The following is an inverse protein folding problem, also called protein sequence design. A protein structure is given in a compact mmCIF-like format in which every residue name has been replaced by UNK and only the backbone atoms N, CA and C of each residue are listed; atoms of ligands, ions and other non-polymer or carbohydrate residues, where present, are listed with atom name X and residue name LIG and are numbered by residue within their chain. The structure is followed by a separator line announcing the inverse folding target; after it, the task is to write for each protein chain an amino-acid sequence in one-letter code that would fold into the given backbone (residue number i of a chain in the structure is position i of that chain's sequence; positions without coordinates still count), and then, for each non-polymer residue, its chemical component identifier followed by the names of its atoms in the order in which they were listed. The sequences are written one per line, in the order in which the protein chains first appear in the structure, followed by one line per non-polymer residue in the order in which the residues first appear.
data_IF_498643748567
#
_entry.id   IF_498643748567
#
_cell.length_a   1.000
_cell.length_b   1.000
_cell.length_c   1.000
_cell.angle_alpha   90.00
_cell.angle_beta   90.00
_cell.angle_gamma   90.00
#
_symmetry.space_group_name_H-M   'P 1'
#
loop_
_entity.id
_entity.type
_entity.pdbx_description
1 polymer ?
#
# COMPACT_ATOMS: atom_id res chain seq x y z
N UNK A 1 -14.38 -5.35 -6.71
CA UNK A 1 -13.56 -4.75 -7.72
C UNK A 1 -12.05 -4.71 -6.94
N UNK A 2 -11.85 -3.33 -6.28
CA UNK A 2 -10.67 -3.60 -5.04
C UNK A 2 -10.51 -4.75 -4.18
N UNK A 3 -11.85 -5.25 -3.88
CA UNK A 3 -11.10 -6.77 -2.98
C UNK A 3 -10.77 -7.68 -4.18
N UNK A 4 -10.83 -7.68 -5.06
CA UNK A 4 -10.03 -8.84 -6.13
C UNK A 4 -9.08 -8.38 -6.00
N UNK A 5 -8.12 -7.61 -6.31
CA UNK A 5 -7.04 -6.94 -6.39
C UNK A 5 -6.58 -7.25 -4.89
N UNK A 6 -6.72 -6.98 -3.89
CA UNK A 6 -6.82 -7.35 -2.49
C UNK A 6 -6.29 -8.76 -2.14
N UNK A 7 -7.43 -9.28 -2.42
CA UNK A 7 -6.59 -11.00 -2.53
C UNK A 7 -5.74 -11.47 -2.78
N UNK A 8 -5.70 -10.86 -4.21
CA UNK A 8 -4.00 -10.91 -5.22
C UNK A 8 -3.41 -10.55 -4.76
N UNK A 9 -3.37 -9.54 -3.96
CA UNK A 9 -1.75 -8.46 -3.43
C UNK A 9 -1.48 -9.93 -2.32
N UNK A 10 -2.51 -10.51 -1.37
CA UNK A 10 -1.96 -11.20 -0.38
C UNK A 10 -1.76 -12.80 -0.93
N UNK A 11 -2.20 -13.11 -2.03
CA UNK A 11 -1.78 -15.12 -2.70
C UNK A 11 -0.39 -14.39 -3.80
N UNK A 12 -0.26 -13.49 -4.43
CA UNK A 12 0.53 -13.58 -5.79
C UNK A 12 1.38 -12.31 -5.43
N UNK A 13 2.31 -11.87 -4.86
CA UNK A 13 2.39 -10.04 -5.03
C UNK A 13 3.15 -10.16 -5.85
N UNK A 14 4.30 -10.98 -5.88
CA UNK A 14 5.49 -10.93 -7.14
C UNK A 14 5.20 -11.25 -8.57
N UNK A 15 3.49 -11.59 -9.11
CA UNK A 15 2.90 -12.15 -10.54
C UNK A 15 2.54 -10.49 -10.85
N UNK A 16 2.49 -10.28 -12.33
CA UNK A 16 1.45 -9.62 -12.86
C UNK A 16 0.18 -9.13 -12.33
N UNK A 17 0.02 -8.06 -11.93
CA UNK A 17 -1.46 -8.32 -11.59
C UNK A 17 -2.55 -8.32 -12.62
N UNK A 18 -3.54 -9.07 -12.28
CA UNK A 18 -4.77 -9.45 -13.25
C UNK A 18 -5.34 -8.10 -13.90
N UNK A 19 -6.00 -8.35 -15.44
CA UNK A 19 -6.83 -7.42 -15.52
C UNK A 19 -8.27 -7.37 -15.43
N UNK A 20 -8.48 -6.30 -14.80
CA UNK A 20 -8.00 -5.01 -15.18
C UNK A 20 -7.39 -3.92 -14.37
N UNK A 21 -6.24 -4.93 -13.81
CA UNK A 21 -5.36 -3.71 -13.30
C UNK A 21 -4.26 -3.73 -13.41
N UNK A 22 -3.22 -2.70 -13.47
CA UNK A 22 -2.24 -2.05 -13.57
C UNK A 22 -1.14 -1.87 -12.58
N UNK A 23 -0.05 -2.38 -12.33
CA UNK A 23 1.34 -1.94 -11.04
C UNK A 23 1.61 -0.67 -12.30
N UNK A 24 1.69 0.31 -11.47
CA UNK A 24 2.36 2.01 -11.67
C UNK A 24 3.47 2.04 -10.67
N UNK A 25 4.38 2.77 -11.22
CA UNK A 25 5.23 3.11 -10.02
C UNK A 25 5.68 4.65 -10.82
N UNK A 26 5.04 5.69 -10.07
CA UNK A 26 5.29 7.14 -10.29
C UNK A 26 6.88 7.31 -10.07
N UNK A 27 7.83 7.38 -10.96
CA UNK A 27 9.28 8.25 -10.54
C UNK A 27 9.26 9.40 -9.87
N UNK A 28 7.92 10.48 -10.31
CA UNK A 28 8.14 11.43 -9.78
C UNK A 28 7.81 11.78 -7.80
N UNK A 29 6.95 10.71 -7.88
CA UNK A 29 6.61 11.13 -6.26
C UNK A 29 7.15 9.91 -5.77
N UNK A 30 7.71 8.65 -6.51
CA UNK A 30 8.22 7.94 -5.75
C UNK A 30 6.85 6.73 -5.46
N UNK A 31 5.84 6.48 -5.99
CA UNK A 31 4.63 5.92 -5.45
C UNK A 31 4.45 4.86 -6.10
N UNK A 32 4.58 3.51 -5.20
CA UNK A 32 3.98 2.46 -6.41
C UNK A 32 2.66 2.50 -5.84
N UNK A 33 1.33 2.35 -6.84
CA UNK A 33 -0.07 2.33 -7.10
C UNK A 33 -0.03 1.40 -8.10
N UNK A 34 -1.37 0.96 -7.57
CA UNK A 34 -2.67 -0.15 -8.92
C UNK A 34 -3.50 0.77 -9.41
N UNK A 35 -3.91 0.40 -10.95
CA UNK A 35 -5.05 1.22 -11.22
C UNK A 35 -5.78 0.09 -12.08
N UNK A 36 -7.09 0.53 -11.88
CA UNK A 36 -7.77 0.02 -12.67
C UNK A 36 -8.88 0.92 -13.72
N UNK A 37 -8.23 0.07 -15.04
CA UNK A 37 -7.83 0.67 -16.62
C UNK A 37 -9.56 0.96 -16.99
N UNK A 38 -10.61 -0.23 -16.26
CA UNK A 38 -12.01 0.51 -16.75
C UNK A 38 -12.37 1.50 -15.87
N UNK A 39 -12.11 1.37 -14.71
CA UNK A 39 -12.98 2.26 -13.66
C UNK A 39 -12.25 3.38 -12.85
N UNK A 40 -10.90 3.71 -13.38
CA UNK A 40 -10.44 4.30 -13.30
C UNK A 40 -9.51 4.75 -11.54
N UNK A 41 -10.30 3.62 -10.93
CA UNK A 41 -9.98 3.47 -9.53
C UNK A 41 -8.49 3.48 -9.18
N UNK A 42 -8.05 4.03 -7.94
CA UNK A 42 -6.65 4.13 -7.53
C UNK A 42 -6.44 3.54 -6.48
N UNK A 43 -5.34 2.91 -6.14
CA UNK A 43 -5.06 2.19 -4.75
C UNK A 43 -3.62 2.22 -4.57
N UNK A 44 -3.15 2.94 -3.75
CA UNK A 44 -1.42 3.92 -3.37
C UNK A 44 -1.73 2.36 -2.52
N UNK A 45 -0.20 1.99 -2.61
CA UNK A 45 0.39 1.13 -1.78
C UNK A 45 2.00 1.80 -1.14
N UNK A 46 1.37 2.03 0.57
CA UNK A 46 2.33 2.56 1.58
C UNK A 46 3.22 1.18 2.11
N UNK A 47 3.03 0.23 1.60
CA UNK A 47 3.68 -0.91 2.31
C UNK A 47 5.38 -0.50 2.12
N UNK A 48 6.48 -0.04 3.16
CA UNK A 48 7.63 0.04 3.54
C UNK A 48 8.41 -0.72 2.42
N UNK A 49 8.16 -2.20 2.09
CA UNK A 49 8.81 -2.78 1.17
C UNK A 49 8.00 -4.00 0.26
N UNK A 50 8.04 -3.61 -0.81
CA UNK A 50 7.09 -4.73 -1.55
C UNK A 50 8.01 -5.51 -2.66
N UNK A 51 7.57 -6.81 -2.96
CA UNK A 51 8.20 -7.66 -4.01
C UNK A 51 7.46 -7.59 -5.17
N UNK A 52 8.68 -6.92 -6.08
CA UNK A 52 8.22 -6.63 -7.40
C UNK A 52 8.16 -7.75 -8.43
N UNK A 53 8.66 -8.37 -7.68
CA UNK A 53 9.47 -10.16 -8.46
C UNK A 53 10.48 -10.19 -9.57
N UNK A 54 10.96 -11.28 -9.65
CA UNK A 54 12.54 -11.43 -9.97
C UNK A 54 13.41 -10.56 -9.57
N UNK A 55 13.39 -10.76 -7.89
CA UNK A 55 14.47 -10.20 -7.06
C UNK A 55 14.17 -8.80 -7.07
N UNK A 56 13.22 -8.10 -7.82
CA UNK A 56 13.47 -6.62 -7.62
C UNK A 56 12.44 -6.39 -6.21
N UNK A 57 13.05 -5.79 -5.12
CA UNK A 57 11.83 -4.65 -4.10
C UNK A 57 12.13 -3.45 -4.31
N UNK A 58 10.75 -2.91 -3.90
CA UNK A 58 10.68 -1.26 -4.05
C UNK A 58 10.89 -0.68 -2.48
N UNK A 59 11.46 -0.30 -1.96
CA UNK A 59 11.56 0.10 -0.46
C UNK A 59 10.99 1.74 -0.99
N UNK A 60 9.70 2.11 0.34
CA UNK A 60 8.84 3.14 0.33
C UNK A 60 9.16 4.28 2.10
N UNK A 61 9.16 4.71 1.91
CA UNK A 61 10.09 5.86 3.48
C UNK A 61 8.35 6.50 3.65
N UNK A 62 7.54 6.83 2.15
CA UNK A 62 6.46 7.54 2.58
C UNK A 62 5.53 7.06 3.92
N UNK A 63 5.09 5.96 4.22
CA UNK A 63 4.68 5.56 5.10
C UNK A 63 5.06 6.10 6.68
N UNK A 64 6.11 6.16 6.69
CA UNK A 64 6.83 6.49 8.25
C UNK A 64 6.75 7.97 8.45
N UNK A 65 6.94 8.52 7.07
CA UNK A 65 6.85 10.33 6.94
C UNK A 65 5.94 10.46 7.42
N UNK A 66 4.42 9.70 6.79
CA UNK A 66 3.23 10.66 6.80
C UNK A 66 2.70 9.75 8.26
N UNK A 67 3.30 9.06 9.20
CA UNK A 67 2.64 8.47 10.45
C UNK A 67 4.27 8.80 11.75
N UNK A 68 4.76 9.57 11.19
CA UNK A 68 5.35 10.38 12.51
C UNK A 68 6.78 9.11 12.81
N UNK A 69 6.51 7.69 12.26
CA UNK A 69 7.55 6.60 12.69
C UNK A 69 9.04 7.00 12.28
N UNK A 70 9.89 6.62 12.90
CA UNK A 70 11.11 6.61 12.65
C UNK A 70 11.78 5.37 11.75
N UNK A 71 12.12 5.13 10.58
CA UNK A 71 12.82 4.24 10.01
C UNK A 71 14.17 3.84 10.61
N UNK A 72 14.56 4.54 11.21
CA UNK A 72 16.63 3.85 12.22
C UNK A 72 15.72 2.36 13.08
N UNK A 73 14.24 2.52 13.72
CA UNK A 73 14.09 1.50 14.58
C UNK A 73 14.32 0.18 13.81
N UNK A 74 13.70 -0.11 12.26
CA UNK A 74 13.60 -1.15 12.02
C UNK A 74 14.80 -1.97 11.42
N UNK A 75 16.25 -1.22 11.31
CA UNK A 75 17.74 -1.51 10.58
C UNK A 75 18.16 -2.44 11.93
N UNK A 76 17.67 -2.42 12.84
CA UNK A 76 17.92 -3.32 14.57
C UNK A 76 16.96 -4.58 14.09
N UNK A 77 16.07 -4.32 13.40
CA UNK A 77 14.62 -5.72 13.95
C UNK A 77 15.16 -6.39 12.13
N UNK A 78 15.68 -6.04 11.32
CA UNK A 78 15.69 -6.45 10.17
C UNK A 78 16.04 -7.87 9.77
N UNK A 79 16.59 -8.58 10.93
CA UNK A 79 16.84 -10.46 10.79
C UNK A 79 15.82 -10.70 11.83
N UNK A 80 14.69 -10.58 11.99
CA UNK A 80 14.12 -11.54 13.21
C UNK A 80 12.55 -11.03 12.91
N UNK A 81 12.01 -10.09 12.26
CA UNK A 81 9.87 -10.38 12.40
C UNK A 81 9.95 -10.32 10.70
N UNK A 82 9.60 -11.69 10.56
CA UNK A 82 8.47 -11.41 9.30
C UNK A 82 8.11 -10.93 8.16
N UNK A 83 8.95 -11.64 6.79
CA UNK A 83 8.02 -11.60 5.98
C UNK A 83 6.50 -11.63 6.31
N UNK A 84 5.60 -10.52 6.05
CA UNK A 84 3.95 -10.80 5.86
C UNK A 84 3.02 -10.75 7.52
N UNK A 85 3.02 -9.28 8.23
CA UNK A 85 2.05 -9.40 8.56
C UNK A 85 0.80 -8.86 7.14
N UNK A 86 0.18 -9.34 7.35
CA UNK A 86 -0.90 -8.94 6.88
C UNK A 86 -1.26 -7.83 6.56
N UNK A 87 -1.08 -6.90 5.05
CA UNK A 87 -1.22 -5.75 5.20
C UNK A 87 -3.10 -5.25 5.59
N UNK A 88 -3.46 -4.10 5.45
CA UNK A 88 -4.70 -3.76 5.92
C UNK A 88 -4.73 -2.71 4.61
N UNK A 89 -6.17 -3.17 3.74
CA UNK A 89 -6.76 -2.04 2.90
C UNK A 89 -7.65 -1.09 3.39
N UNK A 90 -7.37 0.35 3.16
CA UNK A 90 -7.93 1.02 4.11
C UNK A 90 -8.99 1.51 2.55
N UNK A 91 -9.68 2.66 3.03
CA UNK A 91 -10.67 2.98 2.50
C UNK A 91 -11.05 4.97 2.65
N UNK A 92 -10.88 5.71 2.43
CA UNK A 92 -11.59 7.14 2.96
C UNK A 92 -11.87 7.79 1.81
N UNK A 93 -12.83 8.95 2.29
CA UNK A 93 -13.14 10.13 1.03
C UNK A 93 -12.78 11.69 1.72
N UNK A 94 -11.70 11.60 2.80
CA UNK A 94 -11.18 12.65 3.59
C UNK A 94 -10.55 13.42 2.21
N UNK A 95 -10.14 13.19 0.99
CA UNK A 95 -9.34 14.24 0.20
C UNK A 95 -10.22 14.12 -0.76
N UNK A 96 -11.16 14.99 -1.36
CA UNK A 96 -12.51 15.17 -1.94
C UNK A 96 -12.62 13.61 -2.77
N UNK A 97 -11.99 12.95 -2.93
CA UNK A 97 -12.62 11.20 -3.35
C UNK A 97 -12.00 10.31 -2.58
N UNK A 98 -12.66 9.45 -3.21
CA UNK A 98 -12.91 7.97 -2.87
C UNK A 98 -11.17 7.35 -3.05
N UNK A 99 -10.57 7.71 -2.00
CA UNK A 99 -9.28 7.03 -1.90
C UNK A 99 -9.09 5.63 -1.04
N UNK A 100 -8.06 4.84 -1.99
CA UNK A 100 -7.64 2.98 -1.16
C UNK A 100 -6.19 3.34 -1.11
N UNK A 101 -6.25 2.51 0.01
CA UNK A 101 -4.71 2.48 0.44
C UNK A 101 -4.40 1.19 0.99
N UNK A 102 -3.52 0.95 0.75
CA UNK A 102 -2.83 -0.49 1.08
C UNK A 102 -1.83 -0.32 2.43
N UNK A 103 -1.81 -0.36 3.66
CA UNK A 103 -1.01 -0.04 4.56
C UNK A 103 -0.80 -0.82 5.28
N UNK A 104 1.06 -1.20 5.83
CA UNK A 104 1.52 -1.99 6.73
C UNK A 104 0.48 -2.13 8.14
N UNK A 105 -0.12 -1.43 8.81
CA UNK A 105 -0.84 -1.63 10.06
C UNK A 105 -2.27 -0.70 10.22
N UNK A 106 -2.85 -0.78 10.88
CA UNK A 106 -4.25 -0.20 10.91
C UNK A 106 -4.01 1.14 11.92
N UNK A 107 -4.67 1.76 11.07
CA UNK A 107 -4.65 3.71 11.50
C UNK A 107 -6.12 4.05 11.63
N UNK A 108 -5.87 5.10 12.84
CA UNK A 108 -7.20 5.34 12.98
C UNK A 108 -7.77 6.96 12.29
N UNK A 109 -6.66 7.53 11.99
CA UNK A 109 -6.69 9.03 11.08
C UNK A 109 -6.27 8.00 9.54
N UNK A 110 -6.26 8.82 8.58
CA UNK A 110 -6.22 8.80 7.03
C UNK A 110 -4.20 9.25 6.82
N UNK A 111 -3.46 8.79 6.60
CA UNK A 111 -1.78 8.75 6.16
C UNK A 111 -2.05 10.18 5.32
N UNK A 112 -2.94 10.68 4.52
CA UNK A 112 -2.75 11.58 3.45
C UNK A 112 -3.03 13.10 3.98
N UNK A 113 -4.65 12.78 4.89
CA UNK A 113 -5.05 14.21 5.31
C UNK A 113 -5.24 14.62 6.81
N UNK A 114 -4.91 13.45 7.80
CA UNK A 114 -5.38 13.19 8.64
C UNK A 114 -6.97 13.12 9.74
N UNK A 115 -7.65 12.74 8.01
CA UNK A 115 -9.00 13.01 8.91
C UNK A 115 -9.51 11.51 9.45
N UNK A 116 -10.19 11.64 10.26
CA UNK A 116 -10.72 9.67 10.48
C UNK A 116 -10.84 8.93 9.65
N UNK A 117 -10.66 7.70 10.05
CA UNK A 117 -10.84 6.77 8.78
C UNK A 117 -12.03 5.96 9.40
N UNK A 118 -12.92 5.24 8.86
CA UNK A 118 -14.08 4.54 9.06
C UNK A 118 -13.56 2.75 8.49
N UNK A 119 -13.62 1.86 9.06
CA UNK A 119 -13.22 0.42 8.86
C UNK A 119 -14.82 0.11 8.43
N UNK A 120 -14.54 -1.04 7.36
CA UNK A 120 -15.62 -2.83 7.29
C UNK A 120 -15.06 -3.60 7.56
N UNK A 121 -15.23 -4.27 8.46
CA UNK A 121 -15.08 -5.20 9.24
C UNK A 121 -15.60 -6.49 8.21
#
# INVERSE_FOLDING_TARGET
MVYSLWVYLLSCPEQPVPFPWERCYDLGTDVLFYKNAVYGTIVIDLRPRINLGGGLFHDNSMWYDLTGRSSHYQALFRDYQHDQDSPFLLYTNCCGSLVYLVVPELVQHCPLCGCFVSFFG
#
